data_IF_161241992387
#
_entry.id   IF_161241992387
#
_cell.length_a   1.000
_cell.length_b   1.000
_cell.length_c   1.000
_cell.angle_alpha   90.00
_cell.angle_beta   90.00
_cell.angle_gamma   90.00
#
_symmetry.space_group_name_H-M   'P 1'
#
loop_
_entity.id
_entity.type
_entity.pdbx_description
1 polymer ?
#
# COMPACT_ATOMS: atom_id res chain seq x y z
N UNK A 1 -13.22 -30.22 -15.51
CA UNK A 1 -12.73 -32.19 -15.50
C UNK A 1 -11.48 -31.97 -14.93
N UNK A 2 -10.03 -30.79 -15.20
CA UNK A 2 -8.68 -31.03 -14.76
C UNK A 2 -8.47 -31.23 -13.29
N UNK A 3 -9.85 -30.40 -12.40
CA UNK A 3 -9.47 -30.03 -11.44
C UNK A 3 -9.78 -31.39 -10.28
N UNK A 4 -10.65 -32.14 -11.26
CA UNK A 4 -11.18 -33.26 -10.72
C UNK A 4 -10.18 -34.78 -10.75
N UNK A 5 -9.04 -34.40 -11.40
CA UNK A 5 -8.32 -35.34 -11.96
C UNK A 5 -7.20 -35.10 -10.85
N UNK A 6 -7.07 -34.00 -10.90
CA UNK A 6 -6.13 -33.53 -9.73
C UNK A 6 -6.35 -33.31 -8.41
N UNK A 7 -7.39 -34.02 -7.81
CA UNK A 7 -8.11 -34.31 -7.12
C UNK A 7 -8.11 -35.46 -6.23
N UNK A 8 -8.48 -36.56 -7.39
CA UNK A 8 -8.03 -38.21 -7.52
C UNK A 8 -6.44 -38.96 -7.12
N UNK A 9 -5.38 -37.87 -8.00
CA UNK A 9 -4.40 -37.91 -8.09
C UNK A 9 -4.23 -37.43 -6.81
N UNK A 10 -3.98 -36.49 -5.74
CA UNK A 10 -3.20 -36.13 -4.57
C UNK A 10 -4.11 -36.31 -3.64
N UNK A 11 -4.83 -37.76 -3.26
CA UNK A 11 -5.40 -37.88 -2.34
C UNK A 11 -6.53 -37.07 -1.29
N UNK A 12 -6.54 -36.11 -1.64
CA UNK A 12 -7.23 -34.31 -1.26
C UNK A 12 -8.05 -35.03 -0.38
N UNK A 13 -8.33 -35.96 0.84
CA UNK A 13 -9.21 -36.14 1.80
C UNK A 13 -9.61 -34.78 2.62
N UNK A 14 -10.46 -34.16 2.03
CA UNK A 14 -10.60 -32.38 2.51
C UNK A 14 -10.25 -31.54 2.37
N UNK A 15 -10.07 -30.69 1.39
CA UNK A 15 -9.69 -29.58 0.89
C UNK A 15 -9.90 -27.99 2.35
N UNK A 16 -8.42 -28.21 2.92
CA UNK A 16 -8.74 -26.86 3.75
C UNK A 16 -8.46 -25.90 3.39
N UNK A 17 -9.68 -24.69 3.74
CA UNK A 17 -9.12 -23.36 3.78
C UNK A 17 -8.79 -22.47 4.66
N UNK A 18 -7.80 -21.84 5.32
CA UNK A 18 -7.47 -20.99 6.03
C UNK A 18 -7.93 -19.73 5.95
N UNK A 19 -8.42 -18.95 4.31
CA UNK A 19 -9.07 -17.93 4.74
C UNK A 19 -10.63 -18.23 4.22
N UNK A 20 -11.81 -17.50 4.34
CA UNK A 20 -12.79 -17.67 3.92
C UNK A 20 -13.18 -17.31 2.21
N UNK A 21 -12.62 -16.60 2.00
CA UNK A 21 -12.57 -16.34 0.43
C UNK A 21 -12.42 -17.04 -0.61
N UNK A 22 -10.86 -17.70 -0.35
CA UNK A 22 -10.76 -19.32 -0.77
C UNK A 22 -11.51 -20.44 -0.70
N UNK A 23 -11.99 -20.75 0.35
CA UNK A 23 -13.42 -21.14 0.87
C UNK A 23 -14.78 -20.98 -0.17
N UNK A 24 -14.99 -19.93 -0.18
CA UNK A 24 -16.47 -19.61 -0.97
C UNK A 24 -16.24 -19.51 -2.60
N UNK A 25 -15.03 -19.46 -3.03
CA UNK A 25 -14.53 -19.36 -4.14
C UNK A 25 -14.91 -20.94 -4.70
N UNK A 26 -13.78 -21.83 -3.98
CA UNK A 26 -14.19 -23.45 -3.94
C UNK A 26 -15.65 -24.25 -3.96
N UNK A 27 -16.22 -23.59 -3.12
CA UNK A 27 -17.76 -24.08 -2.47
C UNK A 27 -18.26 -23.45 -4.06
N UNK A 28 -18.46 -22.37 -4.82
CA UNK A 28 -19.10 -21.79 -5.87
C UNK A 28 -18.92 -21.85 -6.96
N UNK A 29 -17.80 -22.28 -7.23
CA UNK A 29 -17.19 -22.64 -8.46
C UNK A 29 -16.76 -24.53 -8.84
N UNK A 30 -16.36 -25.04 -8.09
CA UNK A 30 -16.26 -26.47 -7.86
C UNK A 30 -17.30 -27.67 -7.67
N UNK A 31 -18.61 -26.66 -7.38
CA UNK A 31 -19.69 -28.13 -6.59
C UNK A 31 -18.84 -28.58 -5.55
N UNK A 32 -18.07 -28.96 -4.79
CA UNK A 32 -17.62 -29.52 -3.97
C UNK A 32 -17.42 -28.58 -2.39
N UNK A 33 -17.51 -29.58 -1.21
CA UNK A 33 -17.45 -28.43 -0.42
C UNK A 33 -15.90 -28.75 0.15
N UNK A 34 -15.67 -27.99 0.30
CA UNK A 34 -14.26 -27.29 1.29
C UNK A 34 -14.51 -27.49 2.85
N UNK A 35 -13.83 -27.51 3.60
CA UNK A 35 -13.49 -27.21 4.93
C UNK A 35 -12.99 -25.99 5.27
N UNK A 36 -13.78 -25.15 6.09
CA UNK A 36 -13.34 -24.17 6.89
C UNK A 36 -12.18 -24.20 7.96
N UNK A 37 -10.88 -24.21 7.66
CA UNK A 37 -10.33 -24.77 9.35
C UNK A 37 -10.19 -23.86 10.12
N UNK A 38 -11.11 -22.27 10.79
CA UNK A 38 -11.65 -22.04 11.41
C UNK A 38 -12.53 -22.91 12.21
N UNK A 39 -13.88 -23.53 11.33
CA UNK A 39 -14.60 -24.71 12.58
C UNK A 39 -13.68 -25.74 13.30
N UNK A 40 -13.00 -26.14 12.82
CA UNK A 40 -11.85 -26.96 13.38
C UNK A 40 -11.38 -26.38 14.74
N UNK A 41 -10.70 -25.61 14.69
CA UNK A 41 -10.37 -24.82 16.06
C UNK A 41 -10.63 -23.79 16.89
N UNK A 42 -12.06 -23.65 16.33
CA UNK A 42 -12.59 -22.62 17.04
C UNK A 42 -13.32 -22.78 18.56
N UNK A 43 -13.31 -24.02 18.87
CA UNK A 43 -13.33 -24.19 20.22
C UNK A 43 -12.10 -24.49 20.98
N UNK A 44 -11.02 -24.51 20.54
CA UNK A 44 -10.17 -24.20 21.47
C UNK A 44 -9.59 -22.61 21.58
N UNK A 45 -10.36 -21.92 20.98
CA UNK A 45 -10.16 -20.12 21.02
C UNK A 45 -10.69 -19.51 21.84
N UNK A 46 -11.66 -20.69 23.06
CA UNK A 46 -12.26 -20.08 24.04
C UNK A 46 -13.47 -18.84 23.82
N UNK A 47 -12.97 -17.67 24.71
CA UNK A 47 -13.47 -16.26 24.75
C UNK A 47 -12.96 -15.10 23.73
N UNK A 48 -11.84 -15.56 23.04
CA UNK A 48 -11.59 -15.08 22.13
C UNK A 48 -11.82 -14.15 21.38
N UNK A 49 -12.23 -12.84 21.00
CA UNK A 49 -13.13 -12.03 19.89
C UNK A 49 -12.09 -12.03 18.39
N UNK A 50 -12.84 -12.79 17.49
CA UNK A 50 -12.57 -13.13 16.07
C UNK A 50 -13.19 -12.58 14.94
N UNK A 51 -11.70 -11.80 14.31
CA UNK A 51 -12.46 -11.40 12.76
C UNK A 51 -12.53 -12.70 11.75
N UNK A 52 -13.69 -12.58 11.25
CA UNK A 52 -13.66 -13.72 10.46
C UNK A 52 -13.77 -13.05 9.02
N UNK A 53 -13.44 -12.01 8.61
CA UNK A 53 -13.82 -11.32 7.81
C UNK A 53 -15.17 -11.30 7.12
N UNK A 54 -15.36 -10.62 5.68
CA UNK A 54 -17.04 -10.17 5.24
C UNK A 54 -17.27 -11.18 4.13
N UNK A 55 -16.20 -11.77 4.05
CA UNK A 55 -16.32 -12.95 2.84
C UNK A 55 -17.02 -14.64 3.85
N UNK A 56 -16.45 -14.76 5.43
CA UNK A 56 -17.33 -15.27 5.82
C UNK A 56 -18.27 -15.55 6.20
N UNK A 57 -19.51 -13.90 6.30
CA UNK A 57 -20.89 -13.66 6.07
C UNK A 57 -21.35 -14.45 4.80
N UNK A 58 -21.02 -14.96 3.50
CA UNK A 58 -21.03 -15.55 2.64
C UNK A 58 -21.16 -16.88 2.61
N UNK A 59 -20.48 -17.51 3.58
CA UNK A 59 -20.14 -18.70 4.08
C UNK A 59 -21.88 -19.33 5.23
N UNK A 60 -22.12 -17.92 5.79
CA UNK A 60 -23.11 -17.97 7.09
C UNK A 60 -22.68 -17.69 8.48
N UNK A 61 -21.41 -17.25 8.12
CA UNK A 61 -20.90 -17.29 9.78
C UNK A 61 -21.39 -15.75 9.92
N UNK A 62 -21.73 -15.37 11.48
CA UNK A 62 -21.70 -14.21 12.00
C UNK A 62 -20.47 -13.88 12.98
N UNK A 63 -19.69 -12.73 12.75
CA UNK A 63 -18.88 -12.01 13.11
C UNK A 63 -19.31 -10.72 13.38
N UNK A 64 -18.85 -10.40 14.74
CA UNK A 64 -18.71 -8.76 15.34
C UNK A 64 -18.22 -7.72 14.65
N UNK A 65 -17.11 -8.05 13.78
CA UNK A 65 -16.28 -7.02 13.11
C UNK A 65 -16.11 -7.38 11.69
N UNK A 66 -16.97 -6.09 10.42
CA UNK A 66 -17.32 -6.26 9.87
C UNK A 66 -16.24 -6.04 8.34
N UNK A 67 -15.20 -5.93 8.55
CA UNK A 67 -14.41 -5.46 8.02
C UNK A 67 -13.95 -6.29 6.54
N UNK A 68 -14.03 -5.84 5.68
CA UNK A 68 -13.10 -7.04 4.42
C UNK A 68 -11.70 -7.05 4.08
N UNK A 69 -11.60 -8.25 4.17
CA UNK A 69 -10.13 -8.63 3.78
C UNK A 69 -9.47 -8.59 2.21
N UNK A 70 -10.69 -7.86 1.64
CA UNK A 70 -10.37 -8.52 0.35
C UNK A 70 -9.84 -7.03 -0.42
N UNK A 71 -8.96 -6.62 -0.26
CA UNK A 71 -8.28 -5.74 -0.96
C UNK A 71 -6.47 -5.45 -0.28
N UNK A 72 -5.86 -5.96 -1.34
CA UNK A 72 -4.28 -6.46 -0.86
C UNK A 72 -4.16 -4.43 -0.69
N UNK A 73 -4.65 -3.68 -0.95
CA UNK A 73 -4.08 -2.43 -0.88
C UNK A 73 -4.15 -1.76 0.28
N UNK A 74 -2.99 -1.08 0.56
CA UNK A 74 -2.80 -0.02 1.84
C UNK A 74 -3.50 0.62 2.15
N UNK A 75 -4.28 1.11 1.25
CA UNK A 75 -5.41 2.17 1.37
C UNK A 75 -7.18 1.67 0.53
N UNK A 76 -7.97 2.66 0.95
CA UNK A 76 -9.48 2.42 0.97
C UNK A 76 -10.32 3.45 -0.17
N UNK A 77 -10.25 3.69 -1.01
CA UNK A 77 -11.28 4.96 -1.26
C UNK A 77 -10.30 6.32 -1.23
N UNK A 78 -8.63 5.75 -1.08
CA UNK A 78 -7.94 6.89 -1.32
C UNK A 78 -7.55 7.16 0.13
N UNK A 79 -7.46 6.68 0.63
CA UNK A 79 -7.22 6.97 2.52
C UNK A 79 -6.55 5.58 2.91
N UNK A 80 -5.67 6.18 3.73
CA UNK A 80 -5.02 4.88 4.19
C UNK A 80 -5.99 4.47 5.03
N UNK A 81 -5.26 2.74 4.95
CA UNK A 81 -5.39 2.20 6.30
C UNK A 81 -4.78 1.78 7.28
N UNK A 82 -5.30 2.68 8.37
CA UNK A 82 -3.87 1.90 9.56
C UNK A 82 -4.23 1.29 10.22
N UNK A 83 -3.27 0.08 10.04
CA UNK A 83 -3.36 -1.19 10.87
C UNK A 83 -2.96 -0.66 12.63
N UNK A 84 -3.66 -0.08 13.48
CA UNK A 84 -3.49 0.07 14.69
C UNK A 84 -3.38 -1.51 14.95
N UNK A 85 -2.58 -1.72 16.23
CA UNK A 85 -2.84 -3.46 16.72
C UNK A 85 -4.14 -3.58 17.61
N UNK A 86 -4.81 -4.20 17.02
CA UNK A 86 -6.19 -4.54 17.24
C UNK A 86 -6.26 -5.95 18.63
N UNK A 87 -6.74 -5.65 19.89
CA UNK A 87 -6.71 -7.03 20.62
C UNK A 87 -7.31 -8.23 19.94
N UNK A 88 -7.83 -8.87 18.79
CA UNK A 88 -8.63 -9.51 18.39
C UNK A 88 -8.06 -10.35 16.87
N UNK A 89 -8.56 -11.83 17.19
CA UNK A 89 -7.85 -12.62 16.04
C UNK A 89 -8.37 -12.46 15.14
N UNK A 90 -7.60 -12.77 13.97
CA UNK A 90 -8.05 -12.77 12.49
C UNK A 90 -7.84 -14.09 12.04
N UNK A 91 -9.16 -15.09 11.14
CA UNK A 91 -9.35 -16.38 10.56
C UNK A 91 -8.21 -16.24 9.57
N UNK A 92 -8.06 -15.18 8.54
CA UNK A 92 -7.53 -14.81 7.38
C UNK A 92 -5.91 -15.23 7.79
N UNK A 93 -4.58 -16.10 7.79
CA UNK A 93 -3.31 -15.46 8.05
C UNK A 93 -3.05 -14.40 6.66
N UNK A 94 -3.32 -14.59 5.64
CA UNK A 94 -2.87 -13.29 4.86
C UNK A 94 -3.18 -12.08 5.11
N UNK A 95 -3.88 -11.80 6.43
CA UNK A 95 -4.75 -10.06 6.51
C UNK A 95 -4.69 -9.82 7.95
N UNK A 96 -3.95 -10.74 8.77
CA UNK A 96 -3.38 -10.13 10.08
C UNK A 96 -3.01 -9.00 10.09
N UNK A 97 -1.56 -8.36 9.32
CA UNK A 97 -1.25 -7.36 9.11
C UNK A 97 -2.05 -6.72 8.80
N UNK A 98 -2.92 -6.45 7.80
CA UNK A 98 -3.87 -5.43 7.57
C UNK A 98 -4.99 -4.69 8.86
N UNK A 99 -4.92 -6.31 9.43
CA UNK A 99 -5.69 -5.56 10.63
C UNK A 99 -4.88 -5.38 11.68
N UNK A 100 -3.71 -5.64 12.09
CA UNK A 100 -2.76 -5.29 13.33
C UNK A 100 -3.31 -6.33 14.49
N UNK A 101 -3.35 -7.68 13.73
CA UNK A 101 -3.66 -9.17 14.53
C UNK A 101 -3.27 -10.14 14.42
N UNK A 102 -3.26 -11.19 15.19
CA UNK A 102 -2.49 -12.18 15.01
C UNK A 102 -3.56 -13.27 14.85
N UNK A 103 -2.91 -14.33 13.97
CA UNK A 103 -3.87 -15.65 13.45
C UNK A 103 -4.16 -16.58 14.22
N UNK A 104 -5.67 -17.00 14.17
CA UNK A 104 -6.07 -17.77 15.00
C UNK A 104 -5.24 -19.07 14.57
N UNK A 105 -4.65 -19.59 13.82
CA UNK A 105 -4.06 -20.82 13.58
C UNK A 105 -2.58 -20.74 14.16
N UNK A 106 -1.94 -19.46 14.39
CA UNK A 106 -0.64 -19.23 15.63
C UNK A 106 -1.14 -19.41 16.88
N UNK A 107 -2.11 -19.38 17.54
CA UNK A 107 -2.73 -19.16 18.96
C UNK A 107 -3.19 -20.51 19.19
N UNK A 108 -3.22 -21.16 18.48
CA UNK A 108 -3.46 -23.02 18.48
C UNK A 108 -2.28 -23.83 18.27
N UNK A 109 -1.51 -23.02 17.13
CA UNK A 109 -0.20 -24.18 17.14
C UNK A 109 0.76 -24.17 17.95
N UNK A 110 0.67 -23.38 19.48
CA UNK A 110 1.77 -23.19 20.63
C UNK A 110 1.19 -22.56 21.88
N UNK A 111 1.96 -24.01 22.30
CA UNK A 111 2.18 -23.78 23.86
C UNK A 111 3.51 -23.58 24.42
N UNK A 112 3.77 -22.67 23.28
CA UNK A 112 5.10 -21.81 23.46
C UNK A 112 4.38 -20.43 23.83
N UNK A 113 5.20 -20.47 24.99
CA UNK A 113 4.54 -19.32 26.01
C UNK A 113 4.64 -17.60 25.18
N UNK A 114 3.44 -17.11 25.40
CA UNK A 114 3.39 -15.33 25.14
C UNK A 114 4.87 -15.19 25.79
N UNK A 115 6.23 -15.27 25.81
CA UNK A 115 7.12 -14.41 25.75
C UNK A 115 6.58 -13.90 24.13
N UNK A 116 6.13 -12.68 24.85
CA UNK A 116 6.18 -11.20 23.76
C UNK A 116 7.44 -11.51 22.35
N UNK A 117 6.41 -11.32 21.83
CA UNK A 117 7.09 -11.63 20.18
C UNK A 117 7.32 -9.85 20.39
N UNK A 118 8.14 -9.42 21.75
CA UNK A 118 8.92 -7.81 21.79
C UNK A 118 10.21 -8.23 21.29
N UNK A 119 10.39 -8.20 19.79
CA UNK A 119 11.62 -7.95 19.01
C UNK A 119 11.07 -8.15 17.51
N UNK A 120 10.22 -8.12 16.74
CA UNK A 120 10.13 -7.01 15.83
C UNK A 120 10.05 -5.52 16.03
N UNK A 121 10.94 -4.86 16.01
CA UNK A 121 10.75 -3.72 16.29
C UNK A 121 9.47 -2.85 15.86
N UNK A 122 8.69 -2.41 17.32
CA UNK A 122 7.50 -1.98 17.01
C UNK A 122 7.91 -0.44 16.52
N UNK A 123 8.42 -0.32 15.72
CA UNK A 123 8.03 1.17 15.19
C UNK A 123 6.92 1.56 14.69
N UNK A 124 6.50 3.06 15.33
CA UNK A 124 5.12 2.75 14.71
C UNK A 124 5.30 3.46 13.06
N UNK A 125 5.45 2.90 12.24
CA UNK A 125 5.22 2.73 10.87
C UNK A 125 4.17 3.80 9.98
N UNK A 126 3.25 4.36 11.25
CA UNK A 126 2.71 5.60 10.80
C UNK A 126 3.09 6.95 10.31
N UNK A 127 4.12 7.35 11.45
CA UNK A 127 5.21 8.57 11.31
C UNK A 127 6.04 8.22 9.68
N UNK A 128 6.45 7.56 9.05
CA UNK A 128 7.18 6.96 8.03
C UNK A 128 5.70 7.15 6.81
N UNK A 129 4.81 6.61 6.71
CA UNK A 129 3.82 7.30 6.07
C UNK A 129 3.20 8.49 6.11
N UNK A 130 3.35 9.07 7.01
CA UNK A 130 2.90 10.40 7.29
C UNK A 130 4.04 11.58 6.49
N UNK A 131 5.44 11.03 6.74
CA UNK A 131 6.66 11.80 6.24
C UNK A 131 7.02 11.85 4.67
N UNK A 132 6.40 10.61 3.93
CA UNK A 132 6.35 10.22 2.68
C UNK A 132 5.37 10.99 2.09
N UNK A 133 4.12 11.08 2.76
CA UNK A 133 2.82 12.09 2.25
C UNK A 133 3.56 13.29 2.03
N UNK A 134 3.99 13.87 3.10
CA UNK A 134 4.46 15.01 3.01
C UNK A 134 5.36 15.51 2.39
N UNK A 135 6.12 14.64 2.08
CA UNK A 135 7.48 14.92 0.95
C UNK A 135 6.92 14.93 -0.79
N UNK A 136 6.20 14.17 -0.83
CA UNK A 136 5.29 14.11 -2.26
C UNK A 136 4.77 15.46 -2.30
N UNK A 137 3.93 16.53 -1.47
CA UNK A 137 3.16 17.06 -1.24
C UNK A 137 4.18 18.69 -1.53
N UNK A 138 5.32 18.71 -0.48
CA UNK A 138 6.52 19.45 -0.44
C UNK A 138 6.69 19.76 -2.07
N UNK A 139 7.58 18.05 -2.71
CA UNK A 139 7.79 18.19 -4.10
C UNK A 139 6.84 18.67 -4.99
N UNK A 140 5.82 18.46 -4.75
CA UNK A 140 4.54 19.34 -5.79
C UNK A 140 4.96 20.57 -5.66
N UNK A 141 4.92 21.35 -4.58
CA UNK A 141 5.14 22.63 -4.51
C UNK A 141 6.50 23.24 -4.89
N UNK A 142 7.42 22.45 -4.98
CA UNK A 142 8.69 22.99 -5.42
C UNK A 142 8.81 22.92 -6.49
N UNK A 143 8.27 21.94 -7.62
CA UNK A 143 8.59 21.58 -9.01
C UNK A 143 7.98 22.15 -9.95
N UNK A 144 6.82 23.19 -9.38
CA UNK A 144 5.80 24.09 -10.16
C UNK A 144 6.51 24.80 -11.05
N UNK A 145 7.40 25.79 -11.01
CA UNK A 145 8.34 26.28 -11.72
C UNK A 145 8.90 25.79 -13.04
N UNK A 146 9.70 24.33 -12.46
CA UNK A 146 10.36 23.47 -13.57
C UNK A 146 9.43 22.91 -14.83
N UNK A 147 8.25 22.42 -13.85
CA UNK A 147 6.79 21.55 -14.27
C UNK A 147 6.68 23.42 -15.70
N UNK A 148 6.34 24.10 -15.19
CA UNK A 148 5.72 25.45 -16.08
C UNK A 148 6.28 26.05 -17.11
N UNK A 149 8.07 25.72 -17.29
CA UNK A 149 8.65 25.58 -18.52
C UNK A 149 8.81 24.67 -19.44
N UNK A 150 7.85 23.86 -18.98
CA UNK A 150 7.68 22.02 -19.79
C UNK A 150 6.22 22.32 -20.47
N UNK A 151 5.38 23.32 -20.04
CA UNK A 151 4.19 23.34 -20.66
C UNK A 151 4.07 23.35 -22.06
N UNK A 152 5.34 24.51 -22.41
CA UNK A 152 4.51 25.02 -23.98
C UNK A 152 5.39 23.68 -24.82
N UNK A 153 5.81 22.54 -24.24
CA UNK A 153 6.42 21.10 -24.81
C UNK A 153 5.00 20.29 -25.33
N UNK A 154 4.27 20.72 -24.80
CA UNK A 154 2.54 20.11 -24.93
C UNK A 154 2.40 20.29 -26.33
N UNK A 155 2.36 21.47 -27.05
CA UNK A 155 2.25 22.03 -28.58
C UNK A 155 2.72 21.31 -29.50
N UNK A 156 4.21 20.85 -28.92
CA UNK A 156 5.11 20.20 -29.67
C UNK A 156 5.09 18.95 -29.87
N UNK A 157 4.40 18.37 -28.79
CA UNK A 157 4.31 16.68 -28.77
C UNK A 157 2.74 16.54 -27.95
N UNK A 158 1.81 16.99 -27.72
CA UNK A 158 0.93 16.93 -27.04
C UNK A 158 0.95 16.29 -25.43
N UNK A 159 0.05 15.94 -24.96
CA UNK A 159 -0.11 15.20 -23.84
C UNK A 159 0.78 14.24 -23.41
N UNK A 160 1.15 13.43 -23.98
CA UNK A 160 2.17 12.19 -23.67
C UNK A 160 3.69 12.78 -23.40
N UNK A 161 3.83 13.11 -24.99
CA UNK A 161 5.18 14.44 -24.64
C UNK A 161 4.95 14.73 -23.45
N UNK A 162 4.25 15.83 -22.42
CA UNK A 162 4.32 17.05 -21.94
C UNK A 162 4.45 15.72 -20.66
N UNK A 163 3.89 14.54 -20.34
CA UNK A 163 3.88 13.88 -19.06
C UNK A 163 5.24 13.29 -19.43
N UNK A 164 5.60 12.61 -20.11
CA UNK A 164 7.41 11.99 -20.38
C UNK A 164 8.28 13.40 -19.73
N UNK A 165 8.12 14.57 -20.02
CA UNK A 165 8.97 15.56 -19.45
C UNK A 165 8.98 15.68 -17.71
N UNK A 166 7.72 15.33 -17.46
CA UNK A 166 7.25 15.77 -16.70
C UNK A 166 7.46 14.53 -14.99
N UNK A 167 7.74 13.56 -15.28
CA UNK A 167 7.94 12.58 -14.66
C UNK A 167 9.37 12.88 -14.15
N UNK A 168 10.43 13.01 -14.66
CA UNK A 168 12.04 12.93 -14.52
C UNK A 168 11.78 14.08 -13.06
N UNK A 169 11.54 15.47 -13.47
CA UNK A 169 10.96 16.59 -12.88
C UNK A 169 10.45 15.97 -11.34
N UNK A 170 9.34 15.38 -11.33
CA UNK A 170 8.52 15.51 -10.34
C UNK A 170 9.16 14.08 -9.59
N UNK A 171 9.75 13.21 -10.41
CA UNK A 171 10.71 12.37 -9.37
C UNK A 171 11.92 12.93 -8.65
N UNK A 172 12.76 13.65 -9.35
CA UNK A 172 13.38 14.42 -8.76
C UNK A 172 13.50 15.26 -7.69
N UNK A 173 12.01 16.17 -7.53
CA UNK A 173 11.27 16.75 -6.30
C UNK A 173 11.47 15.90 -5.14
N UNK A 174 10.51 14.61 -5.58
CA UNK A 174 9.94 13.86 -4.25
C UNK A 174 11.62 12.61 -4.18
N UNK A 175 12.51 12.79 -4.50
CA UNK A 175 13.51 11.98 -4.21
C UNK A 175 14.62 12.80 -3.12
N UNK A 176 14.52 14.22 -3.65
CA UNK A 176 15.23 15.29 -2.38
C UNK A 176 14.53 15.20 -1.04
N UNK A 177 13.16 15.93 -1.26
CA UNK A 177 12.02 15.74 0.16
C UNK A 177 12.27 14.63 0.54
N UNK A 178 11.93 13.33 -0.11
CA UNK A 178 11.64 11.69 0.63
C UNK A 178 12.94 12.16 1.12
N UNK A 179 14.53 12.20 0.77
CA UNK A 179 15.49 12.01 1.76
C UNK A 179 15.79 13.11 2.86
N UNK A 180 15.45 14.43 2.23
CA UNK A 180 15.30 15.02 3.43
C UNK A 180 14.41 14.81 4.82
N UNK A 181 13.18 14.65 4.35
CA UNK A 181 11.82 14.43 5.42
C UNK A 181 12.37 13.25 6.29
N UNK A 182 12.61 12.13 5.79
CA UNK A 182 12.83 11.20 6.14
C UNK A 182 14.24 10.91 7.41
N UNK A 183 15.45 11.83 6.71
CA UNK A 183 16.26 11.63 7.80
C UNK A 183 16.49 13.25 9.05
N UNK A 184 15.08 13.52 8.55
CA UNK A 184 15.28 14.64 9.90
C UNK A 184 14.45 13.75 11.15
N UNK A 185 14.25 12.42 11.21
CA UNK A 185 13.86 12.35 12.23
C UNK A 185 14.80 10.96 12.56
N UNK A 186 15.70 10.97 13.73
CA UNK A 186 16.61 10.12 14.04
C UNK A 186 15.75 8.10 14.17
N UNK A 187 14.91 8.39 14.58
CA UNK A 187 14.27 7.28 14.98
C UNK A 187 13.93 6.91 13.67
N UNK A 188 13.32 7.09 12.58
CA UNK A 188 13.12 6.74 11.13
C UNK A 188 14.50 6.26 10.75
N UNK A 189 15.46 6.66 10.48
CA UNK A 189 16.73 6.49 10.26
C UNK A 189 17.13 4.92 10.59
N UNK A 190 17.17 5.20 12.43
CA UNK A 190 17.33 3.82 13.11
C UNK A 190 16.85 2.48 12.51
N UNK A 191 15.25 2.82 12.15
CA UNK A 191 14.45 1.72 11.72
C UNK A 191 14.62 1.07 10.19
N UNK A 192 15.44 2.57 9.27
CA UNK A 192 15.62 1.92 8.07
C UNK A 192 17.25 1.00 8.08
N UNK A 193 17.98 1.52 8.88
CA UNK A 193 19.42 0.91 9.37
C UNK A 193 19.11 -0.35 9.65
N UNK A 194 17.88 -0.73 10.46
CA UNK A 194 17.77 -1.89 11.34
C UNK A 194 17.02 -3.08 9.99
N UNK A 195 16.11 -2.12 9.35
CA UNK A 195 15.35 -3.17 8.31
C UNK A 195 16.22 -3.45 7.28
N UNK A 196 17.88 -3.18 6.42
CA UNK A 196 18.40 -2.73 5.63
C UNK A 196 19.07 -4.32 5.65
N UNK A 197 19.53 -4.45 6.94
CA UNK A 197 19.94 -6.02 6.71
C UNK A 197 19.24 -7.24 6.44
N UNK A 198 18.30 -6.99 6.15
CA UNK A 198 17.29 -7.73 5.97
C UNK A 198 16.39 -7.41 4.41
N UNK A 199 17.73 -7.91 3.78
CA UNK A 199 17.21 -7.56 1.95
C UNK A 199 15.52 -8.11 1.81
N UNK A 200 15.20 -8.88 2.06
CA UNK A 200 13.32 -9.42 1.85
C UNK A 200 12.67 -8.79 2.63
N UNK A 201 12.68 -8.28 3.24
CA UNK A 201 11.90 -7.60 4.67
C UNK A 201 11.98 -6.19 3.94
N UNK A 202 13.29 -5.50 3.83
CA UNK A 202 13.34 -4.02 3.16
C UNK A 202 12.91 -4.15 2.02
N UNK A 203 12.96 -4.87 1.01
CA UNK A 203 12.07 -4.94 -0.42
C UNK A 203 10.94 -5.17 -0.36
N UNK A 204 10.08 -5.72 0.92
CA UNK A 204 8.60 -5.67 0.77
C UNK A 204 8.09 -4.39 1.43
N UNK A 205 9.19 -3.57 2.58
CA UNK A 205 8.73 -2.54 3.12
C UNK A 205 9.00 -1.22 1.96
N UNK A 206 9.68 -1.40 0.88
CA UNK A 206 9.45 -0.83 -0.20
C UNK A 206 8.45 -0.71 -1.24
N UNK A 207 7.70 -1.78 -1.46
CA UNK A 207 6.51 -2.07 -2.12
C UNK A 207 5.43 -1.47 -1.22
N UNK A 208 5.41 -2.04 0.22
CA UNK A 208 4.54 -0.79 0.67
C UNK A 208 4.31 0.24 0.45
N UNK A 209 5.59 1.01 0.74
CA UNK A 209 5.02 2.05 0.97
C UNK A 209 5.05 2.63 -0.79
N UNK A 210 5.61 2.14 -1.85
CA UNK A 210 5.57 2.63 -2.88
C UNK A 210 3.98 2.64 -3.08
N UNK A 211 3.31 1.13 -2.66
CA UNK A 211 1.94 1.00 -3.40
C UNK A 211 0.76 1.96 -2.56
N UNK A 212 1.94 2.15 -1.53
CA UNK A 212 0.52 3.20 -0.27
C UNK A 212 0.66 4.71 -1.43
N UNK A 213 1.62 4.98 -1.63
CA UNK A 213 1.78 6.63 -2.10
C UNK A 213 0.72 6.73 -3.33
N UNK A 214 1.15 5.23 -4.70
CA UNK A 214 0.75 5.25 -6.17
C UNK A 214 -1.02 5.37 -5.55
N UNK A 215 -1.45 4.87 -4.40
CA UNK A 215 -3.03 5.20 -4.11
C UNK A 215 -3.35 6.24 -3.13
N UNK A 216 -2.16 6.82 -2.74
CA UNK A 216 -3.08 8.19 -2.18
C UNK A 216 -3.57 9.18 -2.91
N UNK A 217 -4.38 9.58 -2.74
CA UNK A 217 -5.28 10.66 -3.50
C UNK A 217 -4.48 11.94 -2.97
N UNK A 218 -3.63 12.85 -3.93
CA UNK A 218 -3.16 13.61 -4.07
C UNK A 218 -4.03 15.03 -4.98
N UNK A 219 -4.99 14.72 -5.27
CA UNK A 219 -6.44 15.40 -5.80
C UNK A 219 -6.09 17.12 -5.58
N UNK A 220 -6.11 17.27 -4.23
CA UNK A 220 -5.73 18.62 -3.77
C UNK A 220 -4.74 19.44 -3.89
N UNK A 221 -3.53 18.67 -3.83
CA UNK A 221 -2.31 18.93 -3.92
C UNK A 221 -1.78 19.03 -5.13
N UNK A 222 -2.35 18.52 -6.90
CA UNK A 222 -2.25 18.73 -8.07
C UNK A 222 -3.19 19.94 -8.19
N UNK A 223 -4.19 20.17 -8.16
CA UNK A 223 -5.01 21.57 -8.09
C UNK A 223 -4.21 22.61 -7.63
N UNK A 224 -3.49 22.58 -6.59
CA UNK A 224 -2.47 23.11 -6.31
C UNK A 224 -1.72 23.80 -6.83
N UNK A 225 -1.04 22.43 -7.52
CA UNK A 225 -0.22 22.74 -8.36
C UNK A 225 -0.22 23.18 -10.00
N UNK A 226 -1.50 23.09 -10.32
CA UNK A 226 -1.88 24.27 -11.68
C UNK A 226 -2.43 25.48 -11.04
N UNK A 227 -2.82 25.66 -10.06
CA UNK A 227 -2.72 27.12 -10.04
C UNK A 227 -1.01 27.80 -9.42
N UNK A 228 -0.22 26.86 -9.16
CA UNK A 228 0.73 27.54 -8.83
C UNK A 228 1.69 27.93 -10.22
N UNK A 229 1.78 26.88 -10.80
CA UNK A 229 1.66 26.72 -12.54
C UNK A 229 1.19 27.79 -13.19
N UNK A 230 0.23 28.36 -13.22
CA UNK A 230 -1.09 29.04 -13.90
C UNK A 230 -0.08 30.39 -13.52
N UNK A 231 0.13 31.25 -12.14
CA UNK A 231 0.59 31.93 -11.53
C UNK A 231 2.37 32.26 -11.28
N UNK A 232 2.87 30.98 -12.02
CA UNK A 232 4.57 30.79 -12.55
C UNK A 232 5.04 32.08 -13.43
N UNK A 233 6.08 32.31 -13.13
CA UNK A 233 6.93 33.79 -14.14
C UNK A 233 7.55 32.83 -15.28
N UNK A 234 7.91 31.47 -14.93
CA UNK A 234 8.35 30.49 -16.05
C UNK A 234 7.30 30.33 -16.92
N UNK A 235 6.20 30.14 -16.95
CA UNK A 235 4.87 29.52 -17.99
C UNK A 235 4.82 30.56 -18.83
N UNK A 236 5.26 29.89 -20.14
CA UNK A 236 5.27 30.72 -21.73
C UNK A 236 3.47 31.32 -21.48
N UNK A 237 3.05 32.74 -22.18
CA UNK A 237 2.37 33.41 -22.33
C UNK A 237 1.00 32.58 -23.15
N UNK A 238 1.67 31.85 -24.14
CA UNK A 238 1.34 31.04 -25.29
C UNK A 238 0.25 29.94 -24.87
N UNK A 239 1.11 29.29 -23.91
CA UNK A 239 0.72 27.61 -23.00
C UNK A 239 -0.35 28.08 -22.23
N UNK A 240 -0.47 29.10 -21.61
CA UNK A 240 -1.67 29.24 -20.47
C UNK A 240 -3.20 28.33 -20.54
N UNK A 241 -3.76 28.88 -21.89
CA UNK A 241 -4.72 27.82 -22.36
C UNK A 241 -4.64 26.41 -22.13
N UNK A 242 -3.04 25.79 -22.37
CA UNK A 242 -3.40 24.66 -21.92
C UNK A 242 -3.78 24.28 -20.40
N UNK A 243 -2.71 24.64 -19.40
CA UNK A 243 -3.20 25.03 -18.09
C UNK A 243 -4.57 25.01 -17.68
N UNK A 244 -5.08 25.34 -18.02
CA UNK A 244 -6.52 25.68 -17.84
C UNK A 244 -7.67 24.39 -18.38
N UNK A 245 -6.86 23.68 -19.17
CA UNK A 245 -7.83 22.40 -19.32
C UNK A 245 -7.86 21.14 -18.22
N UNK A 246 -8.76 19.89 -18.60
CA UNK A 246 -9.18 19.66 -17.56
C UNK A 246 -7.98 17.96 -17.79
N UNK A 247 -7.55 18.18 -19.14
CA UNK A 247 -6.33 17.14 -19.53
C UNK A 247 -5.10 17.26 -19.15
N UNK A 248 -4.65 18.64 -18.86
CA UNK A 248 -3.75 19.30 -17.59
C UNK A 248 -3.31 18.40 -16.33
N UNK A 249 -4.74 18.69 -15.84
CA UNK A 249 -4.83 17.90 -14.28
C UNK A 249 -4.52 16.57 -14.71
N UNK A 250 -5.31 15.69 -15.45
CA UNK A 250 -4.71 14.20 -15.67
C UNK A 250 -3.54 13.98 -16.46
N UNK A 251 -2.73 15.02 -16.71
CA UNK A 251 -1.82 14.57 -17.62
C UNK A 251 -0.46 14.67 -15.96
N UNK A 252 -0.58 15.54 -15.08
CA UNK A 252 0.17 15.86 -13.87
C UNK A 252 -0.34 14.87 -12.96
N UNK A 253 -1.33 14.25 -13.13
CA UNK A 253 -2.08 12.76 -12.39
C UNK A 253 -1.22 11.77 -12.69
N UNK A 254 -1.32 11.49 -13.79
CA UNK A 254 -0.28 10.45 -14.42
C UNK A 254 1.12 10.74 -14.76
N UNK A 255 2.00 11.61 -14.27
CA UNK A 255 3.01 12.13 -14.50
C UNK A 255 3.49 11.64 -12.64
N UNK A 256 2.96 12.24 -11.85
CA UNK A 256 2.90 11.66 -10.56
C UNK A 256 3.13 10.24 -10.06
N UNK A 257 1.86 9.63 -10.74
CA UNK A 257 1.53 8.40 -10.42
C UNK A 257 2.84 7.39 -11.26
N UNK A 258 3.52 8.00 -11.91
CA UNK A 258 4.53 7.29 -12.55
C UNK A 258 6.17 7.65 -12.12
N UNK A 259 5.60 9.06 -11.65
CA UNK A 259 6.84 9.38 -11.06
C UNK A 259 7.46 8.60 -9.63
N UNK A 260 6.14 8.24 -8.65
CA UNK A 260 6.58 7.47 -7.97
C UNK A 260 6.52 5.72 -7.96
N UNK A 261 7.77 5.26 -8.05
CA UNK A 261 7.96 4.10 -8.17
C UNK A 261 9.29 3.51 -7.00
N UNK A 262 9.43 2.42 -6.85
CA UNK A 262 10.07 1.59 -5.94
C UNK A 262 11.18 1.91 -6.21
N UNK A 263 11.97 2.03 -7.23
CA UNK A 263 13.81 2.60 -7.48
C UNK A 263 13.85 4.11 -6.51
N UNK A 264 12.67 5.11 -6.72
CA UNK A 264 13.02 6.31 -6.32
C UNK A 264 13.23 6.47 -4.85
N UNK A 265 12.18 5.43 -4.32
CA UNK A 265 11.83 5.22 -2.83
C UNK A 265 12.67 4.51 -2.59
N UNK A 266 13.69 3.38 -2.87
CA UNK A 266 14.89 2.71 -2.88
C UNK A 266 15.67 3.52 -2.70
N UNK A 267 15.84 4.16 -3.24
CA UNK A 267 17.30 5.02 -3.31
C UNK A 267 17.38 6.26 -2.71
N UNK A 268 16.05 6.86 -2.46
CA UNK A 268 15.72 8.02 -1.28
C UNK A 268 16.32 7.77 0.11
N UNK A 269 15.50 6.28 0.22
CA UNK A 269 16.41 5.41 2.08
C UNK A 269 17.50 5.06 1.67
N UNK A 270 18.26 4.75 0.86
CA UNK A 270 19.83 4.30 0.96
C UNK A 270 20.12 5.03 0.82
N UNK A 271 20.12 6.26 0.40
CA UNK A 271 20.64 7.99 0.50
C UNK A 271 20.68 7.75 2.09
N UNK A 272 19.87 8.08 3.05
CA UNK A 272 20.01 8.08 4.19
C UNK A 272 20.62 7.87 5.07
N UNK A 273 20.99 6.63 4.49
CA UNK A 273 21.81 5.32 5.30
C UNK A 273 22.95 5.65 5.05
N UNK A 274 23.55 6.17 3.71
CA UNK A 274 24.70 6.53 3.63
C UNK A 274 25.40 8.28 4.32
N UNK A 275 24.34 8.63 4.70
CA UNK A 275 24.82 9.94 4.72
C UNK A 275 24.80 10.16 6.52
#
# INVERSE_FOLDING_TARGET
>A
ERINELKTENNAIGIYFLCPEGLYVYNKFSHSKGVFAYDVIKGDLKDKEVHLGCWARKLGYDSKFNECAGLFLTTYKGNPLRAEKKGFLTVCPFSTWKFGTVSVYSAVSEKTKFEEISRESQYDESLIFDLLVNSVKEALNKCADEIAEKVIMWKLGGEQYFTLLSIPIISKYIGLELTRNLNSTPSVKQFFNEISQNKLLFNQKISTYTDYLIHYSFDSEIDGLVKTILNSPKLDYSARDIVNNTNFKQALRTALQRAINQSLIQNSIMNILYI
#
